data_IF_773210179476
#
_entry.id   IF_773210179476
#
_cell.length_a   1.000
_cell.length_b   1.000
_cell.length_c   1.000
_cell.angle_alpha   90.00
_cell.angle_beta   90.00
_cell.angle_gamma   90.00
#
_symmetry.space_group_name_H-M   'P 1'
#
loop_
_entity.id
_entity.type
_entity.pdbx_description
1 polymer ?
#
# COMPACT_ATOMS: atom_id res chain seq x y z
N UNK A 1 -6.94 1.94 -0.09
CA UNK A 1 -7.49 0.99 0.49
C UNK A 1 -8.74 0.87 0.45
N UNK A 2 -9.37 -0.19 0.33
CA UNK A 2 -8.83 -1.43 -0.85
C UNK A 2 -10.49 -2.00 -1.78
N UNK A 3 -9.87 -1.58 -2.76
CA UNK A 3 -11.09 -2.83 -4.08
C UNK A 3 -11.30 -3.85 -3.97
N UNK A 4 -10.03 -4.48 -3.30
CA UNK A 4 -9.82 -5.73 -3.22
C UNK A 4 -10.84 -6.04 -1.90
N UNK A 5 -10.29 -5.70 -1.09
CA UNK A 5 -11.32 -6.57 0.22
C UNK A 5 -12.88 -6.03 -0.14
N UNK A 6 -12.95 -4.81 -0.86
CA UNK A 6 -14.47 -4.70 -1.39
C UNK A 6 -15.06 -5.72 -2.09
N UNK A 7 -13.89 -6.11 -3.40
CA UNK A 7 -14.24 -7.15 -4.26
C UNK A 7 -14.71 -8.38 -3.39
N UNK A 8 -13.88 -8.73 -2.43
CA UNK A 8 -13.51 -10.36 -1.22
C UNK A 8 -15.32 -10.07 -0.57
N UNK A 9 -15.57 -9.05 -0.11
CA UNK A 9 -16.65 -8.91 0.54
C UNK A 9 -18.02 -8.75 -0.36
N UNK A 10 -17.76 -8.15 -1.18
CA UNK A 10 -19.18 -8.00 -2.04
C UNK A 10 -19.88 -6.85 -2.28
N UNK A 11 -21.09 -6.48 -2.90
CA UNK A 11 -21.66 -5.35 -2.53
C UNK A 11 -21.79 -4.96 -0.64
N UNK A 12 -21.66 -3.11 -0.83
CA UNK A 12 -21.90 -3.03 0.46
C UNK A 12 -21.58 -3.05 1.69
N UNK A 13 -20.33 -3.56 2.08
CA UNK A 13 -20.01 -4.13 3.02
C UNK A 13 -19.79 -2.99 4.49
N UNK A 14 -20.54 -3.54 5.72
CA UNK A 14 -20.02 -2.69 7.13
C UNK A 14 -18.40 -2.50 7.32
N UNK A 15 -17.95 -1.53 7.26
CA UNK A 15 -16.57 -1.49 7.61
C UNK A 15 -16.18 -0.81 8.86
N UNK A 16 -15.43 -1.50 9.66
CA UNK A 16 -14.50 -1.24 10.84
C UNK A 16 -13.51 -0.96 10.59
N UNK A 17 -12.91 0.38 11.22
CA UNK A 17 -11.57 0.68 11.10
C UNK A 17 -11.02 0.44 12.25
N UNK A 18 -9.94 -0.06 12.31
CA UNK A 18 -9.09 -0.90 14.10
C UNK A 18 -8.30 0.80 14.26
N UNK A 19 -7.78 1.49 13.74
CA UNK A 19 -7.32 2.90 13.79
C UNK A 19 -8.53 3.62 14.77
N UNK A 20 -9.74 3.56 14.38
CA UNK A 20 -10.38 3.96 15.14
C UNK A 20 -10.81 3.73 17.33
N UNK A 21 -9.94 2.39 17.42
CA UNK A 21 -10.02 2.10 18.65
C UNK A 21 -9.30 3.76 19.64
N UNK A 22 -8.36 3.78 18.93
CA UNK A 22 -7.90 5.15 19.47
C UNK A 22 -8.11 6.55 19.99
N UNK A 23 -9.42 6.77 19.34
CA UNK A 23 -10.46 7.55 19.60
C UNK A 23 -11.47 6.92 20.51
N UNK A 24 -11.95 6.06 19.93
CA UNK A 24 -13.26 4.74 20.81
C UNK A 24 -13.18 4.74 21.99
N UNK A 25 -11.72 4.15 21.90
CA UNK A 25 -11.79 3.28 23.19
C UNK A 25 -12.04 1.83 22.38
N UNK A 26 -11.34 0.79 23.53
CA UNK A 26 -11.49 -0.56 22.86
C UNK A 26 -12.88 -1.01 23.28
N UNK A 27 -13.38 -0.65 24.51
CA UNK A 27 -14.34 -0.99 25.04
C UNK A 27 -15.62 -0.72 23.88
N UNK A 28 -15.88 0.38 23.38
CA UNK A 28 -16.73 0.62 22.59
C UNK A 28 -16.90 -0.04 21.32
N UNK A 29 -15.57 0.39 21.19
CA UNK A 29 -14.80 -0.65 19.48
C UNK A 29 -15.33 -1.89 19.35
N UNK A 30 -15.38 -2.98 20.47
CA UNK A 30 -15.28 -4.56 21.01
C UNK A 30 -16.43 -4.56 20.67
N UNK A 31 -17.40 -3.61 21.47
CA UNK A 31 -19.02 -3.98 21.50
C UNK A 31 -19.72 -3.94 20.25
N UNK A 32 -19.15 -2.50 19.30
CA UNK A 32 -19.07 -2.50 18.05
C UNK A 32 -19.41 -4.24 17.00
N UNK A 33 -17.63 -4.67 17.27
CA UNK A 33 -17.62 -5.49 16.56
C UNK A 33 -18.60 -6.82 17.12
N UNK A 34 -18.67 -6.99 18.26
CA UNK A 34 -19.83 -7.80 18.56
C UNK A 34 -21.34 -8.08 17.99
N UNK A 35 -22.03 -6.57 17.72
CA UNK A 35 -22.94 -6.53 17.34
C UNK A 35 -22.82 -6.63 16.21
N UNK A 36 -21.96 -6.13 15.52
CA UNK A 36 -21.70 -6.35 14.07
C UNK A 36 -21.83 -8.36 13.42
N UNK A 37 -21.24 -8.94 13.95
CA UNK A 37 -20.55 -10.34 14.05
C UNK A 37 -21.75 -11.32 14.62
N UNK A 38 -22.46 -11.01 15.37
CA UNK A 38 -23.83 -11.81 16.20
C UNK A 38 -25.11 -11.39 15.25
N UNK A 39 -25.40 -10.03 14.66
CA UNK A 39 -26.35 -10.10 13.83
C UNK A 39 -25.80 -10.40 12.93
N UNK A 40 -27.13 -10.88 11.49
CA UNK A 40 -27.08 -11.37 10.37
C UNK A 40 -26.98 -10.04 9.65
N UNK A 41 -26.66 -9.86 8.24
CA UNK A 41 -25.72 -8.54 8.02
C UNK A 41 -25.29 -8.77 6.27
N UNK A 42 -24.67 -7.64 5.83
CA UNK A 42 -23.73 -8.04 4.86
C UNK A 42 -22.25 -8.16 5.24
N UNK A 43 -21.18 -8.25 5.02
CA UNK A 43 -20.06 -8.67 4.75
C UNK A 43 -19.57 -7.37 5.41
N UNK A 44 -18.68 -8.08 6.48
CA UNK A 44 -17.84 -7.21 7.34
C UNK A 44 -16.41 -6.87 6.98
N UNK A 45 -16.05 -6.31 6.99
CA UNK A 45 -14.72 -5.37 6.60
C UNK A 45 -13.79 -4.66 7.38
N UNK A 46 -12.87 -5.53 8.42
CA UNK A 46 -11.82 -4.84 9.47
C UNK A 46 -10.85 -4.49 9.12
N UNK A 47 -10.56 -3.25 8.90
CA UNK A 47 -9.37 -2.71 8.34
C UNK A 47 -8.49 -2.15 9.09
N UNK A 48 -7.32 -2.31 9.06
CA UNK A 48 -5.72 -1.69 9.56
C UNK A 48 -5.64 -2.60 10.77
N UNK A 49 -6.05 -3.93 11.06
CA UNK A 49 -5.57 -4.73 12.08
C UNK A 49 -4.27 -4.90 12.84
N UNK A 50 -3.53 -4.06 11.94
CA UNK A 50 -2.29 -3.97 12.98
C UNK A 50 -2.06 -3.07 14.56
N UNK A 51 -3.91 -2.47 14.34
CA UNK A 51 -3.83 -1.09 15.48
C UNK A 51 -4.71 -1.77 16.60
N UNK A 52 -5.04 -3.10 16.42
CA UNK A 52 -5.65 -3.67 17.46
C UNK A 52 -4.66 -4.28 18.71
N UNK A 53 -5.50 -4.19 19.52
CA UNK A 53 -4.55 -4.73 20.56
C UNK A 53 -4.34 -6.48 20.80
N UNK A 54 -3.38 -7.21 21.62
CA UNK A 54 -3.67 -8.85 22.02
C UNK A 54 -4.67 -8.81 22.58
N UNK A 55 -5.57 -8.40 23.15
CA UNK A 55 -7.05 -8.45 24.20
C UNK A 55 -7.89 -8.64 22.55
N UNK A 56 -8.04 -7.49 21.89
CA UNK A 56 -9.29 -7.52 20.81
C UNK A 56 -8.73 -8.57 19.41
N UNK A 57 -7.52 -8.96 19.41
CA UNK A 57 -7.00 -9.53 18.45
C UNK A 57 -7.64 -11.17 18.95
N UNK A 58 -7.22 -11.39 19.63
CA UNK A 58 -8.02 -12.27 20.45
C UNK A 58 -9.62 -12.91 20.48
N UNK A 59 -10.14 -11.60 21.07
CA UNK A 59 -11.88 -11.28 20.82
C UNK A 59 -12.06 -11.71 19.47
N UNK A 60 -11.38 -10.94 18.58
CA UNK A 60 -11.70 -10.76 17.24
C UNK A 60 -11.47 -12.38 16.69
N UNK A 61 -10.79 -13.11 16.63
CA UNK A 61 -10.07 -14.62 16.58
C UNK A 61 -11.10 -15.54 17.08
N UNK A 62 -11.81 -15.18 18.49
CA UNK A 62 -12.39 -16.38 19.17
C UNK A 62 -14.32 -15.94 18.40
N UNK A 63 -14.61 -14.77 18.04
CA UNK A 63 -16.09 -14.38 17.33
C UNK A 63 -15.89 -14.98 15.97
N UNK A 64 -14.95 -14.93 15.05
CA UNK A 64 -14.91 -15.23 13.91
C UNK A 64 -15.75 -16.24 13.08
N UNK A 65 -14.95 -17.83 14.34
CA UNK A 65 -15.58 -19.09 13.46
C UNK A 65 -17.03 -18.83 14.17
N UNK A 66 -17.86 -18.21 15.02
CA UNK A 66 -19.15 -18.49 15.33
C UNK A 66 -20.29 -17.74 14.20
N UNK A 67 -19.42 -16.62 13.51
CA UNK A 67 -20.44 -15.29 12.77
C UNK A 67 -20.84 -16.24 11.62
N UNK A 68 -21.85 -15.79 10.90
CA UNK A 68 -22.44 -16.27 9.30
C UNK A 68 -22.40 -15.40 8.45
N UNK A 69 -21.48 -13.76 8.87
CA UNK A 69 -21.37 -13.34 8.23
C UNK A 69 -19.94 -13.37 7.45
N UNK A 70 -19.60 -13.18 5.97
CA UNK A 70 -18.62 -13.03 5.65
C UNK A 70 -17.83 -11.88 6.41
N UNK A 71 -16.04 -12.07 6.71
CA UNK A 71 -15.36 -11.26 7.04
C UNK A 71 -14.49 -11.27 6.68
N UNK A 72 -13.87 -9.84 6.39
CA UNK A 72 -12.46 -9.78 5.38
C UNK A 72 -11.76 -8.30 6.30
N UNK A 73 -10.24 -9.10 6.59
CA UNK A 73 -9.40 -8.53 7.67
C UNK A 73 -8.31 -7.36 6.64
N UNK A 74 -8.04 -6.40 6.79
CA UNK A 74 -6.97 -5.82 5.88
C UNK A 74 -5.60 -5.40 6.61
N UNK A 75 -4.75 -5.65 6.46
CA UNK A 75 -3.42 -4.84 7.03
C UNK A 75 -2.45 -4.30 6.48
N UNK A 76 -1.60 -3.31 7.19
CA UNK A 76 -0.39 -3.14 6.21
C UNK A 76 -0.08 -4.76 5.49
N UNK A 77 1.04 -4.36 4.81
CA UNK A 77 1.90 -5.44 4.40
C UNK A 77 3.28 -5.51 5.44
N UNK A 78 3.76 -7.10 5.74
CA UNK A 78 4.80 -6.83 6.48
C UNK A 78 4.76 -8.03 7.85
N UNK A 79 5.84 -7.96 8.50
CA UNK A 79 5.44 -9.47 9.35
C UNK A 79 4.31 -8.97 11.02
N UNK A 80 4.26 -8.01 10.84
CA UNK A 80 2.67 -7.91 11.96
C UNK A 80 2.08 -8.99 11.86
N UNK A 81 1.53 -10.30 10.70
CA UNK A 81 0.82 -11.40 11.13
C UNK A 81 1.48 -12.26 11.31
N UNK A 82 2.87 -11.75 12.34
CA UNK A 82 3.57 -12.80 13.18
C UNK A 82 3.52 -12.47 14.10
N UNK A 83 3.57 -13.12 15.61
CA UNK A 83 3.49 -12.56 16.76
C UNK A 83 1.79 -12.45 17.43
N UNK A 84 1.42 -11.21 17.93
CA UNK A 84 0.10 -11.26 18.54
C UNK A 84 -0.87 -11.42 17.43
N UNK A 85 -1.00 -11.10 16.15
CA UNK A 85 -1.89 -10.78 15.52
C UNK A 85 -2.05 -12.67 15.01
N UNK A 86 -1.37 -13.35 15.18
CA UNK A 86 -1.18 -14.90 14.23
C UNK A 86 -2.76 -15.78 14.59
N UNK A 87 -2.99 -15.64 15.48
CA UNK A 87 -4.75 -15.86 15.88
C UNK A 87 -5.42 -15.78 15.07
N UNK A 88 -5.60 -14.59 14.37
CA UNK A 88 -6.20 -14.19 13.12
C UNK A 88 -6.04 -14.76 11.55
N UNK A 89 -4.66 -14.90 11.62
CA UNK A 89 -4.02 -16.18 10.55
C UNK A 89 -4.28 -17.28 10.52
N UNK A 90 -4.51 -17.98 11.83
CA UNK A 90 -5.38 -18.88 11.93
C UNK A 90 -7.04 -19.56 11.38
N UNK A 91 -7.43 -18.49 11.74
CA UNK A 91 -8.93 -18.65 11.78
C UNK A 91 -9.11 -17.99 10.05
N UNK A 92 -8.41 -17.17 9.43
CA UNK A 92 -8.74 -16.91 8.09
C UNK A 92 -8.59 -17.94 7.38
N UNK A 93 -9.80 -18.18 6.59
CA UNK A 93 -9.96 -19.27 5.43
C UNK A 93 -9.15 -19.09 4.35
N UNK A 94 -8.64 -17.85 3.89
CA UNK A 94 -8.00 -17.73 2.71
C UNK A 94 -7.30 -16.04 2.96
N UNK A 95 -5.91 -15.86 2.57
CA UNK A 95 -5.31 -14.84 2.45
C UNK A 95 -4.55 -14.69 1.09
N UNK A 96 -5.04 -13.41 0.50
CA UNK A 96 -4.01 -12.79 -0.24
C UNK A 96 -3.44 -11.52 -0.28
N UNK A 97 -2.38 -12.03 -0.67
CA UNK A 97 -1.38 -10.48 -0.58
C UNK A 97 -1.11 -9.58 -1.90
N UNK A 98 -1.42 -8.79 -1.94
CA UNK A 98 -1.43 -7.54 -2.49
C UNK A 98 0.02 -7.28 -3.09
N UNK A 99 0.22 -7.36 -4.29
CA UNK A 99 1.52 -7.29 -5.16
C UNK A 99 1.84 -5.39 -4.97
N UNK A 100 2.53 -4.55 -4.58
CA UNK A 100 2.47 -3.44 -4.73
C UNK A 100 3.28 -2.46 -5.64
N UNK A 101 2.13 -1.68 -6.01
CA UNK A 101 2.38 -0.93 -7.35
C UNK A 101 3.67 -0.70 -8.06
N UNK A 102 4.83 -0.63 -7.17
CA UNK A 102 5.97 -0.84 -7.95
C UNK A 102 6.68 -2.00 -8.87
N UNK A 103 5.49 -3.23 -8.36
CA UNK A 103 6.46 -4.34 -9.07
C UNK A 103 4.92 -4.62 -10.24
N UNK A 104 3.97 -4.00 -10.77
CA UNK A 104 3.05 -3.61 -11.72
C UNK A 104 3.00 -2.66 -12.26
N UNK A 105 3.77 -1.68 -12.63
CA UNK A 105 4.57 -0.27 -13.35
C UNK A 105 3.66 -0.20 -14.56
N UNK A 106 3.57 -0.91 -15.63
CA UNK A 106 2.85 -1.43 -17.13
C UNK A 106 1.17 -0.83 -16.69
N UNK A 107 0.66 -1.25 -15.41
CA UNK A 107 -0.37 -0.92 -15.08
C UNK A 107 -0.93 0.91 -14.86
N UNK A 108 0.39 1.53 -14.24
CA UNK A 108 0.47 2.68 -13.88
C UNK A 108 -1.11 3.37 -14.86
N UNK A 109 0.00 3.48 -16.26
CA UNK A 109 -0.78 4.17 -17.13
C UNK A 109 -2.26 3.91 -17.05
N UNK A 110 -2.49 2.99 -17.20
CA UNK A 110 -4.20 3.01 -17.43
C UNK A 110 -5.14 2.95 -15.81
N UNK A 111 -4.15 2.72 -14.66
CA UNK A 111 -4.94 3.32 -13.83
C UNK A 111 -4.52 4.72 -13.83
N UNK A 112 -3.87 5.69 -13.68
CA UNK A 112 -3.79 7.41 -13.64
C UNK A 112 -4.94 7.80 -14.81
N UNK A 113 -4.89 6.97 -15.79
CA UNK A 113 -6.33 7.79 -16.83
C UNK A 113 -7.50 7.72 -16.32
N UNK A 114 -7.43 6.11 -15.83
CA UNK A 114 -8.87 6.10 -14.89
C UNK A 114 -9.09 6.91 -13.72
N UNK A 115 -7.91 7.45 -12.79
CA UNK A 115 -8.56 8.11 -11.61
C UNK A 115 -8.46 9.45 -12.49
N UNK A 116 -8.29 9.98 -13.50
CA UNK A 116 -8.42 11.25 -14.20
C UNK A 116 -9.45 11.15 -14.32
N UNK A 117 -10.16 10.01 -15.10
CA UNK A 117 -11.76 10.17 -15.75
C UNK A 117 -12.72 10.16 -14.39
N UNK A 118 -12.01 9.94 -12.81
CA UNK A 118 -12.96 10.39 -12.08
C UNK A 118 -13.08 11.96 -11.55
N UNK A 119 -12.78 12.71 -12.20
CA UNK A 119 -12.59 13.97 -11.72
C UNK A 119 -13.58 15.00 -12.80
N UNK A 120 -13.61 16.12 -12.19
CA UNK A 120 -14.72 17.30 -12.93
C UNK A 120 -13.99 17.65 -14.44
N UNK A 121 -12.34 17.55 -13.99
CA UNK A 121 -11.30 17.87 -15.50
C UNK A 121 -11.61 16.79 -16.66
N UNK A 122 -12.23 15.69 -16.74
CA UNK A 122 -11.91 14.38 -17.45
C UNK A 122 -12.98 15.04 -18.76
N UNK A 123 -12.15 14.82 -19.71
CA UNK A 123 -12.06 15.41 -21.14
C UNK A 123 -11.79 16.55 -21.34
N UNK A 124 -10.92 17.42 -20.48
CA UNK A 124 -10.35 18.67 -20.40
C UNK A 124 -9.05 18.80 -20.10
N UNK A 125 -8.55 17.79 -19.94
CA UNK A 125 -6.97 17.69 -19.43
C UNK A 125 -6.80 16.28 -19.85
N UNK A 126 -5.49 15.76 -20.63
CA UNK A 126 -4.90 14.52 -20.75
C UNK A 126 -3.78 14.54 -19.96
N UNK A 127 -3.07 13.41 -19.84
CA UNK A 127 -1.60 13.03 -19.30
C UNK A 127 -1.42 12.62 -20.51
N UNK A 128 0.02 13.58 -20.82
CA UNK A 128 1.05 13.27 -22.14
C UNK A 128 1.40 11.50 -21.71
N UNK A 129 2.02 11.16 -23.35
CA UNK A 129 2.49 9.74 -22.99
C UNK A 129 4.06 9.92 -22.12
N UNK A 130 4.75 11.08 -22.74
CA UNK A 130 5.88 11.45 -21.05
C UNK A 130 5.35 11.63 -20.01
N UNK A 131 4.59 11.93 -19.55
CA UNK A 131 3.85 12.06 -17.97
C UNK A 131 3.78 10.92 -17.72
N UNK A 132 3.11 10.13 -18.25
CA UNK A 132 2.43 8.81 -18.04
C UNK A 132 3.70 6.97 -17.56
N UNK A 133 4.77 8.00 -18.89
CA UNK A 133 6.09 7.06 -18.22
C UNK A 133 6.77 7.58 -16.92
N UNK A 134 7.31 9.07 -16.54
CA UNK A 134 7.39 9.14 -15.53
C UNK A 134 6.62 9.19 -14.63
N UNK A 135 5.69 8.55 -14.56
CA UNK A 135 4.52 8.36 -13.01
C UNK A 135 4.80 6.86 -13.43
N UNK A 136 4.82 6.14 -14.37
CA UNK A 136 5.19 4.78 -14.36
C UNK A 136 6.65 4.56 -13.77
N UNK A 137 7.06 5.20 -13.81
CA UNK A 137 8.89 5.08 -13.32
C UNK A 137 9.07 4.88 -12.10
N UNK A 138 8.16 5.81 -11.26
CA UNK A 138 8.08 6.28 -10.05
C UNK A 138 7.84 4.86 -9.01
N UNK A 139 8.58 4.94 -7.59
CA UNK A 139 8.42 3.93 -6.83
C UNK A 139 6.98 4.10 -5.54
N UNK A 140 6.40 4.85 -5.72
CA UNK A 140 4.87 4.51 -5.39
C UNK A 140 5.14 4.43 -3.92
N UNK A 141 5.56 4.71 -2.94
CA UNK A 141 5.72 3.79 -1.21
C UNK A 141 4.32 4.24 -0.76
N UNK A 142 3.69 5.14 -1.27
CA UNK A 142 1.97 4.90 -1.15
C UNK A 142 0.99 4.27 -1.87
N UNK A 143 1.21 3.86 -2.71
CA UNK A 143 1.22 2.88 -3.72
C UNK A 143 -0.42 3.15 -4.75
N UNK A 144 -1.51 2.84 -4.83
CA UNK A 144 -2.31 3.15 -5.21
C UNK A 144 -2.93 5.09 -4.48
N UNK A 145 -2.94 4.58 -3.25
CA UNK A 145 -3.52 5.88 -2.69
C UNK A 145 -2.52 7.25 -2.75
N UNK A 146 -0.91 7.42 -3.28
CA UNK A 146 -0.24 7.63 -3.06
C UNK A 146 -0.56 8.60 -4.96
N UNK A 147 -0.50 7.57 -6.07
CA UNK A 147 -0.57 7.58 -7.16
C UNK A 147 -2.05 8.48 -7.55
N UNK A 148 -3.43 7.92 -6.58
CA UNK A 148 -4.70 8.71 -6.94
C UNK A 148 -4.21 10.30 -6.32
N UNK A 149 -4.14 10.18 -5.23
CA UNK A 149 -3.52 11.76 -4.90
C UNK A 149 -2.61 12.68 -5.78
N UNK A 150 -1.72 12.14 -6.26
CA UNK A 150 -0.90 12.66 -6.88
C UNK A 150 -2.04 13.20 -8.28
N UNK A 151 -2.49 12.09 -9.18
CA UNK A 151 -3.21 12.45 -10.03
C UNK A 151 -4.38 13.52 -9.92
N UNK A 152 -4.79 13.38 -9.33
CA UNK A 152 -6.17 14.21 -8.55
C UNK A 152 -5.98 15.44 -8.51
N UNK A 153 -4.15 15.37 -7.55
CA UNK A 153 -3.13 17.58 -7.66
C UNK A 153 -3.18 17.41 -8.67
N UNK A 154 -2.80 16.96 -10.02
CA UNK A 154 -2.24 17.28 -11.35
C UNK A 154 -3.75 17.51 -11.54
N UNK A 155 -5.30 16.95 -12.15
CA UNK A 155 -5.98 17.73 -12.38
C UNK A 155 -6.94 19.49 -11.83
N UNK A 156 -6.01 19.38 -10.45
CA UNK A 156 -6.71 20.79 -10.21
C UNK A 156 -5.67 21.76 -10.38
N UNK A 157 -4.82 21.56 -10.59
CA UNK A 157 -3.31 22.33 -11.23
C UNK A 157 -3.67 22.73 -12.58
N UNK A 158 -4.24 21.87 -13.80
CA UNK A 158 -4.46 22.28 -14.49
C UNK A 158 -5.68 22.13 -14.97
N UNK A 159 -6.67 23.37 -15.79
CA UNK A 159 -8.07 23.47 -15.81
C UNK A 159 -8.51 22.86 -17.28
N UNK A 160 -7.64 22.91 -18.11
CA UNK A 160 -7.58 22.11 -19.66
C UNK A 160 -6.06 22.03 -20.25
N UNK A 161 -6.19 21.25 -21.01
CA UNK A 161 -5.10 20.62 -21.95
C UNK A 161 -3.98 19.89 -21.67
N UNK A 162 -2.73 19.78 -22.00
CA UNK A 162 -1.71 18.25 -21.60
C UNK A 162 -1.32 18.49 -19.92
N UNK A 163 -1.41 17.89 -19.50
CA UNK A 163 -0.40 17.36 -18.14
C UNK A 163 1.08 16.99 -18.54
N UNK A 164 1.55 17.96 -18.56
CA UNK A 164 3.24 17.62 -18.36
C UNK A 164 4.07 16.88 -17.37
N UNK A 165 5.29 16.46 -17.87
CA UNK A 165 6.18 16.04 -16.60
C UNK A 165 6.46 17.41 -15.60
N UNK A 166 6.62 18.56 -16.19
CA UNK A 166 7.07 19.75 -15.56
C UNK A 166 5.65 20.25 -14.59
N UNK A 167 4.41 19.42 -14.63
CA UNK A 167 3.00 19.86 -13.61
C UNK A 167 3.11 18.87 -12.46
N UNK A 168 3.78 17.57 -12.58
CA UNK A 168 4.41 17.11 -11.98
C UNK A 168 5.11 17.95 -10.38
N UNK A 169 4.73 17.14 -9.13
CA UNK A 169 5.41 17.76 -7.77
C UNK A 169 7.05 17.50 -8.08
N UNK A 170 7.56 18.31 -7.01
CA UNK A 170 9.35 18.36 -7.37
C UNK A 170 9.76 17.07 -7.20
N UNK A 171 8.97 16.04 -5.84
CA UNK A 171 9.31 14.98 -5.49
C UNK A 171 9.63 13.88 -6.78
N UNK A 172 8.47 14.01 -7.94
CA UNK A 172 8.40 13.32 -8.97
C UNK A 172 9.00 13.72 -10.44
N UNK A 173 8.69 15.11 -10.36
CA UNK A 173 10.16 15.79 -11.04
C UNK A 173 11.58 15.26 -10.91
N UNK A 174 12.36 15.72 -9.76
CA UNK A 174 13.33 15.10 -9.83
C UNK A 174 14.04 13.73 -10.09
N UNK A 175 13.14 12.97 -10.40
CA UNK A 175 13.50 11.20 -10.40
C UNK A 175 13.17 11.29 -11.72
N UNK A 176 14.15 12.43 -12.62
CA UNK A 176 14.84 11.61 -14.00
C UNK A 176 15.10 10.26 -13.94
N UNK A 177 14.72 9.82 -14.92
CA UNK A 177 14.48 7.86 -14.76
C UNK A 177 16.22 8.02 -14.10
N UNK A 178 16.16 7.45 -12.99
CA UNK A 178 17.26 6.87 -12.57
C UNK A 178 18.04 6.33 -14.09
N UNK A 179 19.06 5.98 -14.45
CA UNK A 179 19.20 5.28 -15.80
C UNK A 179 19.08 3.69 -15.23
N UNK A 180 18.39 3.34 -16.33
CA UNK A 180 18.09 1.91 -16.04
C UNK A 180 19.27 1.19 -14.99
N UNK A 181 20.35 1.46 -15.12
CA UNK A 181 21.66 0.98 -14.24
C UNK A 181 21.75 1.23 -12.97
N UNK A 182 21.20 2.32 -12.84
CA UNK A 182 21.12 3.05 -11.33
C UNK A 182 19.88 2.77 -10.39
N UNK A 183 18.90 2.40 -10.99
CA UNK A 183 17.25 1.60 -10.81
C UNK A 183 18.16 -0.21 -10.30
N UNK A 184 18.51 -0.62 -10.99
CA UNK A 184 19.07 -1.80 -11.18
C UNK A 184 20.26 -1.82 -9.74
N UNK A 185 21.05 -1.16 -9.89
CA UNK A 185 22.00 -0.83 -8.69
C UNK A 185 21.32 -0.35 -7.09
N UNK A 186 20.03 0.51 -7.46
CA UNK A 186 19.42 0.44 -6.36
C UNK A 186 18.86 -0.80 -5.66
N UNK A 187 18.15 -1.63 -7.01
CA UNK A 187 17.01 -2.96 -6.52
C UNK A 187 17.88 -4.16 -5.94
N UNK A 188 19.37 -4.27 -6.68
CA UNK A 188 20.36 -4.99 -6.47
C UNK A 188 20.78 -4.66 -4.73
N UNK A 189 21.01 -3.50 -4.20
CA UNK A 189 21.71 -3.07 -3.20
C UNK A 189 20.36 -3.35 -1.68
N UNK A 190 19.39 -3.32 -2.60
CA UNK A 190 17.99 -3.59 -1.86
C UNK A 190 17.76 -4.93 -1.13
N UNK A 191 17.87 -5.60 -1.90
CA UNK A 191 17.71 -7.81 -2.35
C UNK A 191 19.06 -7.99 -1.27
N UNK A 192 20.10 -7.40 -1.40
CA UNK A 192 21.67 -7.99 -1.16
C UNK A 192 21.24 -7.63 0.41
N UNK A 193 20.64 -6.28 0.81
CA UNK A 193 20.64 -6.19 2.25
C UNK A 193 19.23 -6.78 3.17
N UNK A 194 18.37 -7.24 2.05
CA UNK A 194 17.27 -7.90 2.54
C UNK A 194 17.78 -9.68 2.29
N UNK A 195 18.03 -9.99 1.90
CA UNK A 195 19.11 -11.68 2.38
C UNK A 195 20.24 -11.38 3.28
N UNK A 196 20.87 -10.18 3.54
CA UNK A 196 21.38 -10.26 4.58
C UNK A 196 20.73 -9.78 6.01
N UNK A 197 19.83 -9.76 6.22
CA UNK A 197 18.55 -9.44 7.07
C UNK A 197 18.89 -8.15 8.13
N UNK A 198 19.59 -6.92 6.74
CA UNK A 198 19.90 -6.03 7.50
C UNK A 198 21.53 -6.23 7.79
N UNK A 199 22.13 -6.91 7.65
CA UNK A 199 23.49 -7.01 7.76
C UNK A 199 24.09 -6.44 7.20
N UNK A 200 24.77 -4.88 6.66
CA UNK A 200 25.60 -3.96 5.70
C UNK A 200 26.99 -4.79 5.55
N UNK A 201 27.61 -5.62 6.53
CA UNK A 201 28.95 -6.12 6.03
C UNK A 201 28.60 -7.35 5.39
N UNK A 202 27.59 -8.21 5.70
CA UNK A 202 27.10 -9.13 4.70
C UNK A 202 26.92 -9.11 3.28
N UNK A 203 25.96 -7.81 3.06
CA UNK A 203 24.96 -7.23 2.01
C UNK A 203 26.69 -6.66 1.22
N UNK A 204 27.96 -5.79 1.98
CA UNK A 204 29.04 -5.49 1.08
C UNK A 204 29.57 -6.53 0.20
N UNK A 205 29.74 -7.71 1.17
CA UNK A 205 30.77 -8.77 0.59
C UNK A 205 29.74 -9.99 -0.79
N UNK A 206 28.54 -10.27 -0.12
CA UNK A 206 27.52 -10.81 -1.37
C UNK A 206 27.72 -10.02 -2.47
N UNK A 207 27.94 -8.70 -2.58
CA UNK A 207 27.41 -7.95 -3.68
C UNK A 207 29.13 -7.35 -4.18
N UNK A 208 30.30 -7.91 -3.82
CA UNK A 208 31.60 -7.91 -4.07
C UNK A 208 32.05 -6.63 -4.06
N UNK A 209 31.51 -5.85 -3.19
CA UNK A 209 32.16 -4.09 -2.63
C UNK A 209 32.60 -3.83 -1.64
N UNK A 210 33.48 -3.14 -1.06
CA UNK A 210 34.23 -2.67 0.13
C UNK A 210 32.73 -2.02 0.67
N UNK A 211 32.77 -2.06 1.98
CA UNK A 211 31.89 -1.45 2.90
C UNK A 211 31.77 0.23 2.63
N UNK A 212 32.57 0.77 2.51
CA UNK A 212 32.91 2.35 1.66
C UNK A 212 32.29 2.54 0.80
N UNK A 213 32.07 1.69 -0.16
CA UNK A 213 31.64 1.41 -1.29
C UNK A 213 30.03 1.27 -1.23
N UNK A 214 29.63 0.96 -0.45
CA UNK A 214 28.19 0.34 -0.22
C UNK A 214 27.84 1.68 -0.04
N UNK A 215 28.01 2.41 1.35
CA UNK A 215 27.37 3.34 2.18
C UNK A 215 27.56 4.30 1.21
N UNK A 216 28.60 4.69 0.00
CA UNK A 216 28.61 5.58 -0.54
C UNK A 216 27.43 5.45 -1.59
N UNK A 217 27.23 4.15 -2.30
CA UNK A 217 26.10 3.99 -3.17
C UNK A 217 24.92 3.84 -2.35
N UNK A 218 24.74 3.69 -1.22
CA UNK A 218 23.20 3.72 -0.91
C UNK A 218 23.11 4.91 -0.23
N UNK A 219 23.98 6.49 0.57
CA UNK A 219 24.03 7.66 0.21
C UNK A 219 23.39 7.91 -1.04
N UNK A 220 24.09 8.28 -2.53
CA UNK A 220 23.53 8.33 -3.31
C UNK A 220 22.35 7.85 -3.93
N UNK A 221 22.08 6.80 -4.12
CA UNK A 221 20.63 5.80 -4.59
C UNK A 221 19.79 5.95 -2.88
N UNK A 222 19.55 7.19 -1.99
CA UNK A 222 19.27 7.33 -0.65
C UNK A 222 18.09 6.18 -0.42
N UNK A 223 19.08 5.03 -0.03
CA UNK A 223 19.20 3.99 0.58
C UNK A 223 18.77 3.79 2.23
N UNK A 224 17.84 4.18 3.03
CA UNK A 224 18.48 4.06 4.52
C UNK A 224 18.65 2.80 5.00
#
# INVERSE_FOLDING_TARGET
RTTEARRAAGPVPTVLDATAVARRGEAAWAATLGTLLEEDGPAVVVENIEFLSERLTMLLAKSLPGTRRRVVLTSTPGDHLVGMHAPLVGVCGARQELVPLRRRRHEIPRLAEEMLAETSAFGRVRLTAETLRVLAAQSWPGNLTELRRTVLGLAQIRTAGDILPSDLPASHRDRSPASPFRQAEREVIIAAIEAANGNRREAARALGVSRSTLYNRMRALRIH
#
